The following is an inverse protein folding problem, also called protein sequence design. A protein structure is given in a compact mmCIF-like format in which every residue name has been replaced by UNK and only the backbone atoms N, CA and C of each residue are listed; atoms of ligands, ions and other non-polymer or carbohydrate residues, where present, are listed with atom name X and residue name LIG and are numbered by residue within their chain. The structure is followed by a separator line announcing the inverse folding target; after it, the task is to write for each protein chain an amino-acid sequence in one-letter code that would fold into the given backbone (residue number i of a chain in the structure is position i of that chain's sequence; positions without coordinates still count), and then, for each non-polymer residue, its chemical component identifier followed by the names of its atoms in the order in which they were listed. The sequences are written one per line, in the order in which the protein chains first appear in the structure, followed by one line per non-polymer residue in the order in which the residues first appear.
data_IF_656433231351
#
_entry.id   IF_656433231351
#
_cell.length_a   1.000
_cell.length_b   1.000
_cell.length_c   1.000
_cell.angle_alpha   90.00
_cell.angle_beta   90.00
_cell.angle_gamma   90.00
#
_symmetry.space_group_name_H-M   'P 1'
#
loop_
_entity.id
_entity.type
_entity.pdbx_description
1 polymer ?
#
# COMPACT_ATOMS: atom_id res chain seq x y z
N UNK A 1 -7.12 55.84 11.20
CA UNK A 1 -7.06 54.52 11.43
C UNK A 1 -8.46 54.14 11.50
N UNK A 2 -9.68 54.51 11.48
CA UNK A 2 -10.82 53.95 11.33
C UNK A 2 -11.02 53.11 10.04
N UNK A 3 -10.65 53.60 8.81
CA UNK A 3 -11.10 53.46 7.68
C UNK A 3 -10.09 52.07 7.46
N UNK A 4 -9.50 52.09 8.12
CA UNK A 4 -8.48 50.83 7.78
C UNK A 4 -9.15 49.34 8.15
N UNK A 5 -9.69 49.52 9.45
CA UNK A 5 -10.56 48.46 10.02
C UNK A 5 -12.01 48.38 9.55
N UNK A 6 -12.56 49.20 8.67
CA UNK A 6 -13.83 48.72 8.22
C UNK A 6 -13.48 48.21 6.76
N UNK A 7 -12.45 48.31 5.96
CA UNK A 7 -11.99 47.39 5.02
C UNK A 7 -11.78 45.76 5.32
N UNK A 8 -10.83 46.06 6.43
CA UNK A 8 -10.57 44.58 6.64
C UNK A 8 -11.83 43.50 7.27
N UNK A 9 -13.07 44.11 7.88
CA UNK A 9 -14.35 43.51 8.28
C UNK A 9 -15.00 43.17 6.75
N UNK A 10 -15.03 44.37 5.83
CA UNK A 10 -15.57 44.16 4.74
C UNK A 10 -15.31 42.54 4.19
N UNK A 11 -13.73 42.64 4.36
CA UNK A 11 -13.05 41.85 3.68
C UNK A 11 -13.09 39.94 3.94
N UNK A 12 -13.22 40.03 5.34
CA UNK A 12 -13.12 38.84 6.52
C UNK A 12 -15.11 38.39 6.26
N UNK A 13 -16.19 39.30 6.26
CA UNK A 13 -17.56 39.57 5.69
C UNK A 13 -18.12 38.63 4.06
N UNK A 14 -17.34 39.02 3.11
CA UNK A 14 -16.94 38.49 1.92
C UNK A 14 -16.72 36.28 1.92
N UNK A 15 -15.55 36.67 2.49
CA UNK A 15 -14.61 35.78 2.27
C UNK A 15 -15.91 34.37 3.24
N UNK A 16 -16.24 35.13 4.28
CA UNK A 16 -17.38 33.79 4.98
C UNK A 16 -19.10 33.61 4.24
N UNK A 17 -19.15 34.56 3.12
CA UNK A 17 -20.29 33.84 2.05
C UNK A 17 -19.83 32.81 1.09
N UNK A 18 -18.42 32.68 0.75
CA UNK A 18 -17.93 31.72 -0.11
C UNK A 18 -17.69 30.54 -0.11
N UNK A 19 -17.86 30.07 1.32
CA UNK A 19 -18.01 29.07 1.93
C UNK A 19 -19.02 28.21 1.99
N UNK A 20 -20.16 28.92 2.17
CA UNK A 20 -21.76 27.90 1.89
C UNK A 20 -22.20 27.17 1.09
N UNK A 21 -21.58 27.48 0.16
CA UNK A 21 -22.04 26.93 -1.73
C UNK A 21 -21.72 25.76 -2.14
N UNK A 22 -21.08 24.84 -1.05
CA UNK A 22 -19.86 23.27 -1.19
C UNK A 22 -20.75 22.40 -1.07
N UNK A 23 -22.16 22.28 -0.34
CA UNK A 23 -22.22 21.34 1.28
C UNK A 23 -23.85 20.31 -0.13
N UNK A 24 -23.89 20.70 -0.73
CA UNK A 24 -24.86 20.11 -1.71
C UNK A 24 -24.82 19.09 -2.68
N UNK A 25 -23.88 18.40 -3.03
CA UNK A 25 -23.59 17.11 -3.88
C UNK A 25 -24.74 16.03 -2.81
N UNK A 26 -26.07 15.81 -3.66
CA UNK A 26 -27.04 15.24 -3.45
C UNK A 26 -26.87 13.59 -4.26
N UNK A 27 -26.04 12.89 -3.54
CA UNK A 27 -26.16 11.13 -3.89
C UNK A 27 -27.70 10.85 -4.59
N UNK A 28 -27.71 10.60 -5.50
CA UNK A 28 -28.50 9.51 -5.89
C UNK A 28 -28.68 8.09 -5.51
N UNK A 29 -29.81 7.98 -5.51
CA UNK A 29 -30.20 6.51 -4.81
C UNK A 29 -29.81 5.52 -5.25
N UNK A 30 -29.58 4.53 -4.72
CA UNK A 30 -29.36 3.15 -5.23
C UNK A 30 -30.21 2.58 -6.11
N UNK A 31 -30.04 1.79 -7.23
CA UNK A 31 -30.82 0.78 -7.70
C UNK A 31 -31.01 -0.50 -6.61
N UNK A 32 -32.20 -0.63 -7.03
CA UNK A 32 -32.84 -1.97 -5.87
C UNK A 32 -32.07 -2.89 -6.38
N UNK A 33 -31.77 -3.36 -5.69
CA UNK A 33 -30.90 -4.88 -5.62
C UNK A 33 -31.88 -5.72 -6.30
N UNK A 34 -31.58 -6.01 -7.95
CA UNK A 34 -32.48 -7.21 -8.60
C UNK A 34 -31.78 -8.56 -7.65
N UNK A 35 -33.08 -9.70 -7.50
CA UNK A 35 -32.59 -10.64 -6.94
C UNK A 35 -32.39 -11.34 -7.75
N UNK A 36 -30.72 -11.76 -7.95
CA UNK A 36 -29.90 -12.44 -8.96
C UNK A 36 -29.71 -14.10 -7.73
N UNK A 37 -30.96 -15.18 -8.11
CA UNK A 37 -30.78 -15.88 -7.16
C UNK A 37 -31.65 -17.00 -8.41
N UNK A 38 -31.14 -17.07 -9.64
CA UNK A 38 -31.13 -17.98 -10.83
C UNK A 38 -29.99 -18.72 -10.91
N UNK A 39 -29.40 -19.05 -10.38
CA UNK A 39 -28.04 -19.89 -9.59
C UNK A 39 -28.42 -21.17 -9.47
N UNK A 40 -29.07 -21.74 -9.27
CA UNK A 40 -29.56 -23.30 -9.90
C UNK A 40 -30.36 -23.56 -10.68
N UNK A 41 -29.36 -23.60 -12.49
CA UNK A 41 -29.50 -24.55 -13.10
C UNK A 41 -29.71 -26.00 -12.90
N UNK A 42 -30.14 -26.96 -12.90
CA UNK A 42 -30.39 -28.34 -12.99
C UNK A 42 -29.71 -28.98 -13.97
N UNK A 43 -28.14 -28.40 -14.51
CA UNK A 43 -27.42 -29.12 -15.49
C UNK A 43 -27.25 -30.58 -15.18
N UNK A 44 -27.18 -31.21 -16.60
CA UNK A 44 -27.10 -32.58 -16.90
C UNK A 44 -25.66 -32.77 -16.02
N UNK A 45 -25.43 -34.20 -15.57
CA UNK A 45 -24.20 -34.26 -14.91
C UNK A 45 -22.83 -33.81 -15.41
N UNK A 46 -22.25 -33.21 -15.24
CA UNK A 46 -20.74 -33.04 -15.62
C UNK A 46 -19.96 -34.14 -15.43
N UNK A 47 -19.90 -34.55 -16.97
CA UNK A 47 -18.50 -35.58 -17.11
C UNK A 47 -17.12 -35.52 -16.24
N UNK A 48 -17.11 -35.50 -15.07
CA UNK A 48 -15.81 -34.88 -14.11
C UNK A 48 -14.80 -36.48 -14.32
N UNK A 49 -14.06 -36.93 -15.40
CA UNK A 49 -12.98 -37.78 -15.67
C UNK A 49 -12.06 -37.85 -14.67
N UNK A 50 -11.94 -36.46 -13.70
CA UNK A 50 -11.31 -37.19 -12.37
C UNK A 50 -12.40 -37.96 -11.09
N UNK A 51 -12.84 -37.43 -11.25
CA UNK A 51 -14.22 -37.57 -10.19
C UNK A 51 -14.55 -39.55 -10.63
N UNK A 52 -15.29 -39.59 -12.01
CA UNK A 52 -15.43 -40.78 -12.69
C UNK A 52 -14.11 -42.06 -12.39
N UNK A 53 -12.93 -41.43 -12.11
CA UNK A 53 -11.80 -42.33 -12.16
C UNK A 53 -11.13 -42.61 -10.51
N UNK A 54 -12.01 -41.85 -9.91
CA UNK A 54 -12.15 -42.43 -8.44
C UNK A 54 -13.21 -42.82 -7.68
N UNK A 55 -14.31 -42.89 -8.53
CA UNK A 55 -15.57 -44.01 -7.79
C UNK A 55 -15.71 -45.14 -9.01
N UNK A 56 -14.75 -45.63 -9.82
CA UNK A 56 -14.71 -46.71 -10.46
C UNK A 56 -13.38 -47.59 -10.34
N UNK A 57 -12.19 -47.04 -9.39
CA UNK A 57 -11.17 -47.32 -8.84
C UNK A 57 -11.38 -48.56 -7.68
N UNK A 58 -12.03 -50.02 -7.16
CA UNK A 58 -12.11 -50.13 -6.15
C UNK A 58 -10.63 -50.90 -6.25
N UNK A 59 -9.72 -50.23 -4.75
CA UNK A 59 -8.75 -51.08 -3.94
C UNK A 59 -7.63 -49.75 -4.24
N UNK A 60 -8.00 -48.50 -4.63
CA UNK A 60 -6.66 -47.69 -4.91
C UNK A 60 -6.84 -46.71 -3.60
N UNK A 61 -6.07 -46.60 -2.68
CA UNK A 61 -6.02 -45.65 -1.69
C UNK A 61 -5.16 -44.71 -1.78
N UNK A 62 -5.83 -43.04 -2.81
CA UNK A 62 -5.70 -42.00 -3.11
C UNK A 62 -4.85 -41.42 -1.90
N UNK A 63 -3.22 -41.91 -1.96
CA UNK A 63 -2.80 -40.94 -1.07
C UNK A 63 -2.41 -39.27 -1.38
N UNK A 64 -3.05 -38.55 -0.51
CA UNK A 64 -2.77 -37.12 -0.84
C UNK A 64 -1.50 -36.65 -0.43
N UNK A 65 -0.63 -36.25 -0.87
CA UNK A 65 1.12 -35.72 -0.74
C UNK A 65 0.66 -34.90 -0.08
N UNK A 66 0.42 -34.12 1.04
CA UNK A 66 0.59 -32.82 1.12
C UNK A 66 1.93 -31.94 2.00
N UNK A 67 3.14 -31.65 0.45
CA UNK A 67 4.10 -31.54 1.28
C UNK A 67 4.37 -29.65 1.41
N UNK A 68 4.59 -29.66 2.64
CA UNK A 68 4.60 -28.62 3.36
C UNK A 68 6.09 -27.58 2.79
N UNK A 69 6.01 -26.74 2.09
CA UNK A 69 6.67 -25.74 1.22
C UNK A 69 6.73 -24.40 2.47
N UNK A 70 7.90 -24.59 3.47
CA UNK A 70 7.95 -23.84 4.33
C UNK A 70 7.71 -22.56 3.85
N UNK A 71 7.40 -21.32 4.28
CA UNK A 71 6.89 -19.99 3.47
C UNK A 71 8.35 -19.69 3.57
N UNK A 72 9.09 -18.66 2.57
CA UNK A 72 10.29 -18.53 2.15
C UNK A 72 10.48 -17.23 3.44
N UNK A 73 11.83 -17.40 3.75
CA UNK A 73 11.93 -16.73 5.16
C UNK A 73 11.94 -15.11 4.92
N UNK A 74 11.23 -14.17 5.52
CA UNK A 74 11.21 -13.06 5.33
C UNK A 74 12.55 -11.90 5.13
N UNK A 75 12.32 -11.26 3.60
CA UNK A 75 13.66 -11.08 3.52
C UNK A 75 13.77 -9.78 4.30
N UNK A 76 15.34 -9.69 4.65
CA UNK A 76 15.35 -8.54 5.63
C UNK A 76 15.57 -7.42 4.67
N UNK A 77 14.78 -6.35 4.74
CA UNK A 77 14.54 -5.04 4.37
C UNK A 77 15.75 -4.44 4.82
N UNK A 78 16.51 -4.71 6.05
CA UNK A 78 17.58 -3.71 6.09
C UNK A 78 19.12 -4.91 7.01
N UNK A 79 20.15 -4.40 6.17
CA UNK A 79 20.98 -5.45 6.29
C UNK A 79 21.73 -4.63 7.57
N UNK A 80 22.61 -5.38 8.43
CA UNK A 80 23.55 -4.58 9.50
C UNK A 80 24.51 -4.41 9.12
N UNK A 81 25.25 -3.69 9.40
CA UNK A 81 26.54 -3.52 9.31
C UNK A 81 27.56 -2.78 10.63
N UNK A 82 29.04 -2.70 10.38
CA UNK A 82 29.44 -2.11 11.40
C UNK A 82 30.06 -0.96 10.81
N UNK A 83 29.46 0.06 10.89
CA UNK A 83 30.16 1.01 10.12
C UNK A 83 29.14 2.29 9.80
N UNK A 84 29.17 3.21 8.95
CA UNK A 84 28.76 4.37 8.89
C UNK A 84 27.88 4.73 7.94
N UNK A 85 26.37 5.13 7.89
CA UNK A 85 25.51 5.28 6.37
C UNK A 85 24.94 6.31 6.66
N UNK A 86 25.01 7.44 5.41
CA UNK A 86 24.35 8.75 5.56
C UNK A 86 22.87 8.78 5.72
N UNK A 87 22.45 9.86 6.40
CA UNK A 87 20.67 9.73 6.17
C UNK A 87 20.75 11.00 5.21
N UNK A 88 20.10 11.38 4.63
CA UNK A 88 19.08 11.73 3.66
C UNK A 88 17.89 12.27 3.56
N UNK A 89 17.40 11.44 4.08
CA UNK A 89 15.90 12.17 4.89
C UNK A 89 15.64 11.65 5.91
N UNK A 90 14.17 12.35 6.68
CA UNK A 90 13.58 11.96 7.74
C UNK A 90 12.64 12.46 7.54
N UNK A 91 11.51 12.29 7.64
CA UNK A 91 10.16 13.06 7.77
C UNK A 91 8.98 11.57 7.75
N UNK A 92 7.79 12.43 7.81
CA UNK A 92 6.44 11.82 7.82
C UNK A 92 6.03 10.87 6.43
N UNK A 93 5.90 12.06 5.48
CA UNK A 93 5.52 10.99 4.41
C UNK A 93 6.33 9.98 3.61
N UNK A 94 5.60 8.66 3.36
CA UNK A 94 6.17 7.40 2.92
C UNK A 94 6.62 7.97 1.78
N UNK A 95 5.33 8.71 0.88
CA UNK A 95 5.46 8.56 -1.08
C UNK A 95 7.14 9.38 -0.86
N UNK A 96 7.38 10.67 -0.35
CA UNK A 96 8.56 11.76 -0.07
C UNK A 96 9.70 11.29 -0.11
N UNK A 97 9.58 9.58 1.01
CA UNK A 97 10.76 8.69 1.88
C UNK A 97 10.94 8.37 0.46
N UNK A 98 10.37 7.38 -0.62
CA UNK A 98 10.25 6.96 -1.69
C UNK A 98 10.91 7.47 -2.75
N UNK A 99 10.56 8.90 -3.09
CA UNK A 99 10.87 9.71 -3.92
C UNK A 99 12.26 10.08 -3.71
N UNK A 100 12.75 9.88 -2.25
CA UNK A 100 13.88 10.35 -2.23
C UNK A 100 15.10 9.38 -2.27
N UNK A 101 14.67 8.09 -1.87
CA UNK A 101 15.28 6.94 -2.13
C UNK A 101 15.65 6.35 -3.53
N UNK A 102 14.46 6.89 -4.38
CA UNK A 102 14.95 6.57 -6.00
C UNK A 102 15.89 7.69 -6.53
N UNK A 103 15.77 9.07 -6.05
CA UNK A 103 16.66 9.90 -6.76
C UNK A 103 18.17 9.55 -5.76
N UNK A 104 18.50 9.35 -4.85
CA UNK A 104 19.65 8.83 -4.11
C UNK A 104 20.13 7.49 -4.46
N UNK A 105 19.23 6.56 -5.22
CA UNK A 105 20.00 5.51 -5.76
C UNK A 105 20.23 5.73 -6.96
N UNK A 106 20.11 6.82 -7.67
CA UNK A 106 20.94 7.48 -9.49
C UNK A 106 22.19 8.03 -9.01
N UNK A 107 22.49 8.19 -7.80
CA UNK A 107 23.85 8.87 -7.16
C UNK A 107 24.47 7.99 -6.75
N UNK A 108 24.22 7.37 -6.17
CA UNK A 108 24.81 6.13 -4.98
C UNK A 108 24.98 5.26 -5.55
N UNK A 109 25.69 4.74 -5.74
CA UNK A 109 26.41 2.96 -6.41
C UNK A 109 25.83 2.14 -5.22
N UNK A 110 26.01 2.44 -3.90
CA UNK A 110 25.59 1.65 -3.31
C UNK A 110 24.60 1.52 -2.96
N UNK A 111 23.46 0.51 -1.87
CA UNK A 111 22.48 0.26 -1.70
C UNK A 111 21.80 1.62 -0.61
N UNK A 112 20.28 2.03 -1.20
CA UNK A 112 19.44 3.10 -0.72
C UNK A 112 18.44 2.53 0.12
N UNK A 113 18.48 2.63 1.29
CA UNK A 113 17.60 1.82 2.89
C UNK A 113 16.56 2.85 3.26
N UNK A 114 15.71 2.00 3.45
CA UNK A 114 14.02 2.74 3.50
C UNK A 114 13.43 2.43 4.95
N UNK A 115 13.59 3.05 6.44
CA UNK A 115 13.35 3.12 7.21
C UNK A 115 12.44 3.21 8.11
N UNK A 116 11.17 2.65 8.22
CA UNK A 116 10.11 3.42 9.53
C UNK A 116 11.03 3.18 11.00
N UNK A 117 10.92 4.20 11.63
CA UNK A 117 11.45 4.33 13.09
C UNK A 117 10.31 5.39 13.38
N UNK A 118 9.92 5.12 15.14
CA UNK A 118 8.80 5.92 15.58
C UNK A 118 7.76 6.63 15.02
N UNK A 119 7.05 6.23 13.86
CA UNK A 119 6.36 7.14 12.93
C UNK A 119 7.39 7.59 11.89
N UNK A 120 8.06 8.01 12.10
CA UNK A 120 8.62 8.65 10.81
C UNK A 120 9.56 7.51 9.66
N UNK A 121 9.69 7.96 8.28
CA UNK A 121 10.58 7.03 7.75
C UNK A 121 11.98 8.33 7.38
N UNK A 122 13.18 6.92 7.29
CA UNK A 122 14.23 7.65 7.24
C UNK A 122 14.54 6.78 5.83
N UNK A 123 15.48 7.86 5.15
CA UNK A 123 16.51 7.62 4.41
C UNK A 123 17.67 7.17 4.34
N UNK A 124 18.58 5.98 4.42
CA UNK A 124 19.89 6.38 4.35
C UNK A 124 20.45 5.47 3.21
N UNK A 125 21.66 6.26 2.91
CA UNK A 125 22.13 5.84 2.06
C UNK A 125 23.41 5.22 2.23
N UNK A 126 23.95 4.11 1.51
CA UNK A 126 25.82 3.78 1.51
C UNK A 126 26.10 2.59 2.14
N UNK A 127 27.01 2.11 2.66
CA UNK A 127 27.78 1.27 3.86
C UNK A 127 29.00 1.44 3.76
N UNK A 128 29.18 2.42 4.38
CA UNK A 128 30.77 2.70 4.67
C UNK A 128 31.55 2.22 5.79
N UNK A 129 32.78 1.84 5.54
CA UNK A 129 33.32 0.99 7.24
C UNK A 129 34.00 2.46 7.93
N UNK A 130 34.58 3.68 7.15
CA UNK A 130 35.25 4.60 7.70
C UNK A 130 34.62 5.67 7.58
N UNK A 131 34.28 6.89 8.50
CA UNK A 131 33.63 8.22 8.78
C UNK A 131 34.55 9.15 7.49
N UNK A 132 35.52 8.87 7.20
CA UNK A 132 35.90 10.23 5.55
C UNK A 132 35.43 9.74 4.45
N UNK A 133 34.94 8.15 4.40
CA UNK A 133 34.43 7.83 3.10
C UNK A 133 32.97 7.76 3.30
N UNK A 134 32.05 8.60 4.17
CA UNK A 134 30.79 8.93 4.33
C UNK A 134 30.36 10.14 3.96
#
# INVERSE_FOLDING_TARGET
MRILHLIGVLFLLVALQNCQTFSKLRKPAAPKAAEDSLLFHPGAPVKDAFLDSLSNGIGNSAQLSMVLVPPPAPELLYKWIDGYRVQVFAGLGSLRALQVRQQAATVVTDTVYVLKEKGMYKVQAGDYLYYPQA
#
